data_IF_770025456910
#
_entry.id   IF_770025456910
#
_cell.length_a   1.000
_cell.length_b   1.000
_cell.length_c   1.000
_cell.angle_alpha   90.00
_cell.angle_beta   90.00
_cell.angle_gamma   90.00
#
_symmetry.space_group_name_H-M   'P 1'
#
loop_
_entity.id
_entity.type
_entity.pdbx_description
1 polymer ?
#
# COMPACT_ATOMS: atom_id res chain seq x y z
N UNK A 1 -14.97 5.90 13.23
CA UNK A 1 -14.39 5.93 11.87
C UNK A 1 -13.00 5.82 12.46
N UNK A 2 -12.25 4.73 11.62
CA UNK A 2 -10.94 4.19 12.48
C UNK A 2 -10.14 5.22 11.56
N UNK A 3 -8.91 5.81 12.22
CA UNK A 3 -7.98 6.52 11.45
C UNK A 3 -6.48 6.15 11.95
N UNK A 4 -5.71 6.69 10.19
CA UNK A 4 -4.45 6.55 10.31
C UNK A 4 -3.55 7.61 10.08
N UNK A 5 -2.23 7.15 10.68
CA UNK A 5 -1.03 8.81 11.24
C UNK A 5 -0.11 8.04 9.97
N UNK A 6 0.35 9.00 8.78
CA UNK A 6 1.44 8.87 7.71
C UNK A 6 2.69 8.65 8.34
N UNK A 7 3.84 7.99 8.34
CA UNK A 7 4.82 7.86 8.69
C UNK A 7 5.34 8.53 7.39
N UNK A 8 6.65 9.69 8.17
CA UNK A 8 6.97 10.12 6.82
C UNK A 8 8.76 9.37 6.61
N UNK A 9 8.65 9.14 5.64
CA UNK A 9 9.67 8.08 4.90
C UNK A 9 9.50 8.18 3.28
N UNK A 10 11.18 7.90 3.28
CA UNK A 10 11.44 7.85 1.58
C UNK A 10 11.33 6.14 1.30
N UNK A 11 9.95 6.32 -0.02
CA UNK A 11 9.75 4.70 0.35
C UNK A 11 10.85 3.56 -0.90
N UNK A 12 10.92 3.35 -0.50
CA UNK A 12 12.64 1.85 -1.12
C UNK A 12 11.69 1.06 -2.33
N UNK A 13 11.94 2.00 -3.59
CA UNK A 13 11.82 1.44 -5.10
C UNK A 13 12.63 0.03 -5.07
N UNK A 14 12.53 -0.44 -5.36
CA UNK A 14 13.04 -2.05 -5.80
C UNK A 14 13.16 -1.98 -7.28
N UNK A 15 14.40 -2.32 -7.95
CA UNK A 15 14.69 -2.31 -9.16
C UNK A 15 14.01 -2.70 -10.39
N UNK A 16 13.36 -3.91 -9.95
CA UNK A 16 12.31 -4.20 -11.15
C UNK A 16 11.32 -2.90 -11.31
N UNK A 17 11.14 -2.04 -10.11
CA UNK A 17 10.06 -1.34 -10.59
C UNK A 17 10.39 -0.09 -10.88
N UNK A 18 11.57 0.08 -11.00
CA UNK A 18 12.01 1.45 -11.85
C UNK A 18 11.62 1.93 -13.20
N UNK A 19 11.04 0.70 -14.72
CA UNK A 19 11.13 1.20 -15.82
C UNK A 19 9.67 1.39 -15.55
N UNK A 20 9.13 1.45 -14.25
CA UNK A 20 7.28 1.20 -14.28
C UNK A 20 7.10 2.70 -13.74
N UNK A 21 8.03 3.96 -13.23
CA UNK A 21 8.09 4.65 -12.16
C UNK A 21 8.69 5.78 -13.35
N UNK A 22 9.71 5.79 -14.11
CA UNK A 22 10.50 6.57 -14.68
C UNK A 22 9.56 7.79 -15.80
N UNK A 23 8.49 7.01 -16.25
CA UNK A 23 7.74 8.74 -16.53
C UNK A 23 6.76 9.30 -15.81
N UNK A 24 6.95 8.86 -14.14
CA UNK A 24 6.21 9.58 -13.21
C UNK A 24 7.20 10.19 -12.00
N UNK A 25 8.19 10.00 -12.31
CA UNK A 25 9.41 9.69 -10.93
C UNK A 25 10.46 10.02 -11.66
N UNK A 26 10.89 11.26 -12.67
CA UNK A 26 11.67 10.98 -13.61
C UNK A 26 13.25 11.41 -12.54
N UNK A 27 13.28 11.63 -11.61
CA UNK A 27 14.39 12.07 -11.24
C UNK A 27 14.98 10.72 -10.12
N UNK A 28 14.20 10.17 -9.95
CA UNK A 28 14.23 8.43 -9.51
C UNK A 28 15.64 7.70 -10.21
N UNK A 29 15.90 7.52 -11.27
CA UNK A 29 16.51 7.69 -12.27
C UNK A 29 18.18 8.48 -11.19
N UNK A 30 18.16 9.45 -11.01
CA UNK A 30 19.02 10.45 -11.14
C UNK A 30 19.67 9.76 -8.45
N UNK A 31 18.66 9.03 -8.41
CA UNK A 31 18.83 8.72 -6.96
C UNK A 31 19.71 7.27 -7.24
N UNK A 32 21.14 7.42 -5.86
CA UNK A 32 21.95 6.50 -5.61
C UNK A 32 21.30 5.03 -5.24
N UNK A 33 21.70 4.10 -6.14
CA UNK A 33 21.36 2.59 -5.68
C UNK A 33 21.37 2.39 -4.83
N UNK A 34 21.12 1.83 -3.56
CA UNK A 34 21.09 1.39 -2.10
C UNK A 34 20.84 0.05 -2.11
N UNK A 35 21.62 -1.22 -1.30
CA UNK A 35 21.40 -2.31 -1.08
C UNK A 35 20.64 -2.48 0.50
N UNK A 36 19.62 -3.19 0.47
CA UNK A 36 19.02 -3.38 1.51
C UNK A 36 19.49 -4.98 2.07
N UNK A 37 19.56 -4.92 3.47
CA UNK A 37 19.97 -6.29 4.20
C UNK A 37 19.47 -7.31 3.36
N UNK A 38 18.80 -7.66 2.33
CA UNK A 38 18.10 -9.11 1.32
C UNK A 38 18.72 -8.63 0.27
N UNK A 39 19.90 -7.76 0.13
CA UNK A 39 20.79 -7.66 -0.99
C UNK A 39 19.92 -7.36 -2.09
N UNK A 40 18.80 -6.83 -2.44
CA UNK A 40 17.87 -5.93 -3.31
C UNK A 40 18.14 -4.63 -3.44
N UNK A 41 18.91 -4.70 -4.83
CA UNK A 41 18.75 -3.23 -4.93
C UNK A 41 17.09 -2.14 -4.93
N UNK A 42 17.54 -1.28 -4.43
CA UNK A 42 16.35 -0.10 -4.23
C UNK A 42 16.94 1.65 -4.52
N UNK A 43 16.12 2.09 -4.74
CA UNK A 43 16.22 3.63 -4.67
C UNK A 43 15.21 4.06 -3.99
N UNK A 44 15.51 5.47 -3.35
CA UNK A 44 14.59 5.84 -2.59
C UNK A 44 13.92 7.47 -3.08
N UNK A 45 12.77 6.83 -3.38
CA UNK A 45 11.90 8.12 -3.73
C UNK A 45 11.42 9.24 -2.67
N UNK A 46 12.31 10.31 -2.24
CA UNK A 46 12.02 10.64 -1.69
C UNK A 46 11.25 11.98 -2.02
N UNK A 47 9.64 12.32 -1.15
CA UNK A 47 9.01 12.88 -1.66
C UNK A 47 9.03 14.38 -2.15
N UNK A 48 8.56 15.06 -2.79
CA UNK A 48 9.09 17.28 -2.86
C UNK A 48 8.43 17.66 -1.60
N UNK A 49 7.26 16.86 -1.26
CA UNK A 49 6.27 17.19 -0.18
C UNK A 49 6.25 16.16 1.41
N UNK A 50 6.33 16.64 2.46
CA UNK A 50 6.13 15.51 3.80
C UNK A 50 4.99 16.25 4.05
N UNK A 51 3.32 15.41 4.06
CA UNK A 51 2.44 15.79 4.64
C UNK A 51 2.35 15.86 6.10
N UNK A 52 2.31 16.60 6.97
CA UNK A 52 1.94 16.50 8.51
C UNK A 52 1.52 15.64 9.02
N UNK A 53 2.07 14.24 9.87
CA UNK A 53 1.47 13.82 10.56
C UNK A 53 0.33 13.68 11.39
N UNK A 54 -0.76 14.24 11.08
CA UNK A 54 -2.08 14.02 11.17
C UNK A 54 -2.93 12.75 11.07
N UNK A 55 -3.62 12.21 12.46
CA UNK A 55 -4.62 11.13 12.07
C UNK A 55 -5.55 11.52 11.25
N UNK A 56 -5.42 10.96 9.81
CA UNK A 56 -6.91 11.37 8.96
C UNK A 56 -7.91 9.54 8.62
N UNK A 57 -9.41 10.14 8.91
CA UNK A 57 -10.09 8.85 8.63
C UNK A 57 -9.63 7.79 7.35
N UNK A 58 -9.55 6.59 7.71
CA UNK A 58 -8.93 5.99 6.86
C UNK A 58 -10.25 5.21 5.87
N UNK A 59 -10.38 5.72 4.43
CA UNK A 59 -11.70 5.76 3.95
C UNK A 59 -11.71 4.72 3.05
N UNK A 60 -10.67 3.69 2.62
CA UNK A 60 -10.82 2.68 1.72
C UNK A 60 -9.45 1.46 2.10
N UNK A 61 -9.37 0.08 2.11
CA UNK A 61 -8.65 -1.23 2.43
C UNK A 61 -8.51 -1.58 1.36
N UNK A 62 -7.45 -1.66 0.09
CA UNK A 62 -7.27 -2.25 -0.95
C UNK A 62 -6.20 -3.17 -0.96
N UNK A 63 -6.36 -4.86 -1.16
CA UNK A 63 -6.13 -5.71 -0.95
C UNK A 63 -5.15 -5.57 -2.95
N UNK A 64 -3.78 -5.53 -3.35
CA UNK A 64 -2.90 -5.38 -4.56
C UNK A 64 -2.85 -6.79 -4.87
N UNK A 65 -3.70 -7.47 -5.98
CA UNK A 65 -2.79 -8.82 -6.83
C UNK A 65 -3.02 -8.99 -7.87
N UNK A 66 -1.57 -8.59 -8.14
CA UNK A 66 -0.81 -7.74 -9.49
C UNK A 66 -0.43 -9.44 -9.89
N UNK A 67 -0.90 -9.70 -11.38
CA UNK A 67 -0.90 -11.56 -11.83
C UNK A 67 0.06 -10.42 -13.96
N UNK A 68 0.62 -11.63 -14.09
CA UNK A 68 0.99 -11.40 -15.41
C UNK A 68 0.30 -10.64 -16.74
N UNK A 69 -0.90 -11.50 -16.53
CA UNK A 69 -2.01 -11.52 -17.64
C UNK A 69 -3.33 -10.88 -16.96
N UNK A 70 -3.64 -10.71 -15.77
CA UNK A 70 -4.63 -10.50 -14.82
C UNK A 70 -5.76 -9.39 -15.56
N UNK A 71 -6.40 -9.46 -15.75
CA UNK A 71 -7.58 -8.51 -16.35
C UNK A 71 -7.57 -7.65 -14.89
N UNK A 72 -7.39 -6.06 -15.56
CA UNK A 72 -7.67 -5.53 -14.34
C UNK A 72 -9.49 -5.19 -13.55
N UNK A 73 -9.59 -5.41 -12.30
CA UNK A 73 -10.75 -5.44 -11.67
C UNK A 73 -10.88 -4.59 -10.16
N UNK A 74 -11.55 -4.33 -9.69
CA UNK A 74 -11.53 -3.96 -8.47
C UNK A 74 -13.08 -3.78 -7.90
N UNK A 75 -12.74 -5.10 -6.72
CA UNK A 75 -13.70 -6.07 -6.50
C UNK A 75 -14.13 -5.51 -5.23
N UNK A 76 -14.71 -5.66 -4.62
CA UNK A 76 -15.30 -5.31 -2.98
C UNK A 76 -14.88 -6.92 -2.52
N UNK A 77 -14.45 -6.55 -1.37
CA UNK A 77 -14.50 -7.74 -0.70
C UNK A 77 -15.28 -7.83 1.01
N UNK A 78 -15.58 -8.57 1.81
CA UNK A 78 -16.17 -8.47 2.96
C UNK A 78 -15.08 -8.33 4.14
N UNK A 79 -15.23 -7.36 4.84
CA UNK A 79 -14.53 -6.79 6.15
C UNK A 79 -13.51 -7.87 6.67
N UNK A 80 -13.97 -8.97 7.28
CA UNK A 80 -13.28 -10.04 7.90
C UNK A 80 -11.83 -10.85 6.85
N UNK A 81 -12.58 -10.57 5.86
CA UNK A 81 -11.58 -11.49 4.63
C UNK A 81 -10.57 -10.25 4.50
N UNK A 82 -10.74 -8.94 4.21
CA UNK A 82 -10.10 -7.63 4.71
C UNK A 82 -8.94 -7.55 5.71
N UNK A 83 -9.84 -7.94 6.95
CA UNK A 83 -8.35 -7.86 8.14
C UNK A 83 -7.94 -9.28 8.12
N UNK A 84 -8.75 -10.47 7.62
CA UNK A 84 -7.36 -11.64 7.62
C UNK A 84 -6.30 -11.23 7.05
N UNK A 85 -6.49 -10.60 5.71
CA UNK A 85 -5.63 -10.07 4.50
C UNK A 85 -4.15 -9.60 5.47
N UNK A 86 -4.78 -8.36 5.70
CA UNK A 86 -4.09 -7.61 6.80
C UNK A 86 -3.30 -8.25 7.61
N UNK A 87 -3.47 -9.13 8.24
CA UNK A 87 -2.98 -9.95 9.42
C UNK A 87 -1.88 -10.65 9.31
N UNK A 88 -2.51 -11.46 7.81
CA UNK A 88 -1.68 -12.08 7.60
C UNK A 88 -0.33 -11.80 6.76
N UNK A 89 -0.54 -10.24 6.54
CA UNK A 89 0.94 -9.66 5.86
C UNK A 89 1.72 -9.21 6.97
N UNK A 90 0.98 -9.23 8.00
CA UNK A 90 1.18 -8.24 9.46
C UNK A 90 2.80 -8.80 10.16
N UNK A 91 3.63 -7.99 10.51
CA UNK A 91 5.10 -8.73 11.60
C UNK A 91 4.77 -8.02 12.88
N UNK A 92 5.13 -8.81 13.68
CA UNK A 92 4.87 -8.77 14.93
C UNK A 92 6.40 -9.08 16.04
N UNK A 93 7.47 -8.05 16.32
CA UNK A 93 8.44 -9.32 16.78
C UNK A 93 8.10 -10.29 17.81
N UNK A 94 6.86 -10.94 18.59
CA UNK A 94 6.39 -12.13 19.51
C UNK A 94 5.03 -12.65 18.64
N UNK A 95 4.78 -12.15 17.48
CA UNK A 95 3.91 -12.64 16.40
C UNK A 95 2.20 -12.76 17.22
N UNK A 96 2.15 -11.32 17.98
CA UNK A 96 0.66 -11.18 18.93
C UNK A 96 0.29 -10.43 18.28
N UNK A 97 -0.91 -10.03 19.10
CA UNK A 97 -1.84 -8.82 18.73
C UNK A 97 -2.93 -8.68 19.83
N UNK A 98 -2.10 -7.55 20.70
CA UNK A 98 -3.69 -7.23 22.13
C UNK A 98 -4.53 -6.76 21.46
N UNK A 99 -5.35 -7.22 22.42
CA UNK A 99 -6.75 -7.06 22.42
C UNK A 99 -7.47 -5.65 21.63
N UNK A 100 -6.87 -4.75 22.61
CA UNK A 100 -6.49 -3.47 21.75
C UNK A 100 -6.76 -3.17 20.58
N UNK A 101 -5.60 -3.37 19.98
CA UNK A 101 -5.09 -3.53 18.92
C UNK A 101 -5.69 -3.85 17.69
N UNK A 102 -6.32 -5.36 18.10
CA UNK A 102 -7.15 -6.02 17.23
C UNK A 102 -8.99 -5.18 16.95
N UNK A 103 -9.11 -4.65 18.37
CA UNK A 103 -9.67 -3.55 18.35
C UNK A 103 -10.14 -2.77 17.47
N UNK A 104 -8.88 -2.02 17.15
CA UNK A 104 -8.45 -0.85 16.50
C UNK A 104 -8.26 -1.46 14.96
N UNK A 105 -8.00 -2.58 14.14
CA UNK A 105 -7.64 -2.78 13.87
C UNK A 105 -9.46 -3.38 12.47
N UNK A 106 -10.13 -3.49 13.73
CA UNK A 106 -11.67 -4.07 13.32
C UNK A 106 -12.51 -3.04 13.32
N UNK A 107 -12.40 -1.93 14.14
CA UNK A 107 -12.78 -0.49 13.83
C UNK A 107 -12.47 -0.17 12.36
N UNK A 108 -11.10 0.27 12.16
CA UNK A 108 -10.42 0.73 10.95
C UNK A 108 -11.08 -0.10 9.51
N UNK A 109 -10.79 -1.17 9.55
CA UNK A 109 -11.39 -1.89 8.86
C UNK A 109 -13.31 -2.05 8.21
N UNK A 110 -14.22 -1.87 9.35
CA UNK A 110 -15.57 -2.23 9.39
C UNK A 110 -15.57 -0.77 9.37
N UNK A 111 -15.15 0.22 9.35
CA UNK A 111 -15.66 1.95 8.98
C UNK A 111 -14.88 2.52 7.50
N UNK A 112 -14.26 1.32 6.53
CA UNK A 112 -13.54 1.41 5.50
C UNK A 112 -14.42 0.97 4.35
N UNK A 113 -14.11 1.38 2.88
CA UNK A 113 -14.36 0.76 1.90
C UNK A 113 -13.38 -0.55 1.66
N UNK A 114 -13.92 -2.06 1.32
CA UNK A 114 -13.06 -2.92 1.69
C UNK A 114 -12.89 -3.56 -0.13
N UNK A 115 -12.07 -3.62 -1.07
CA UNK A 115 -11.77 -3.39 -2.14
C UNK A 115 -10.77 -4.82 -2.42
N UNK A 116 -10.81 -5.51 -3.43
CA UNK A 116 -9.37 -6.49 -3.63
C UNK A 116 -9.20 -5.73 -5.46
N UNK A 117 -7.92 -5.30 -5.76
CA UNK A 117 -7.83 -4.87 -6.82
C UNK A 117 -6.78 -6.04 -7.65
N UNK A 118 -7.67 -6.64 -8.97
CA UNK A 118 -6.45 -7.63 -9.60
C UNK A 118 -6.03 -6.74 -10.55
N UNK A 119 -4.76 -6.91 -11.19
CA UNK A 119 -4.27 -6.37 -12.21
C UNK A 119 -2.63 -6.43 -12.78
N UNK A 120 -2.42 -6.14 -14.33
CA UNK A 120 -1.52 -6.59 -14.50
C UNK A 120 -0.66 -5.51 -14.87
N UNK A 121 -0.82 -4.16 -15.75
CA UNK A 121 -0.74 -2.76 -15.84
C UNK A 121 -0.83 -2.02 -15.10
N UNK A 122 -0.22 -0.95 -14.55
CA UNK A 122 -0.14 0.22 -13.93
C UNK A 122 -1.14 0.46 -14.15
N UNK A 123 -1.56 1.81 -15.30
CA UNK A 123 -2.40 2.86 -15.28
C UNK A 123 -3.49 1.87 -15.15
N UNK A 124 -4.10 0.57 -15.47
CA UNK A 124 -5.38 0.42 -15.55
C UNK A 124 -5.77 0.26 -14.00
N UNK A 125 -4.54 -0.08 -13.03
CA UNK A 125 -4.82 -0.33 -11.48
C UNK A 125 -5.15 1.26 -11.13
N UNK A 126 -4.50 2.36 -11.96
CA UNK A 126 -4.56 3.60 -10.69
C UNK A 126 -5.70 4.18 -11.90
N UNK A 127 -6.36 3.94 -12.74
CA UNK A 127 -7.84 4.73 -13.21
C UNK A 127 -8.95 3.79 -12.47
N UNK A 128 -8.41 2.26 -11.91
CA UNK A 128 -9.80 1.79 -10.84
C UNK A 128 -9.52 2.39 -9.91
N UNK A 129 -8.59 2.76 -9.22
CA UNK A 129 -8.66 3.30 -7.75
C UNK A 129 -8.97 5.08 -7.52
N UNK A 130 -8.60 5.61 -8.63
CA UNK A 130 -8.90 7.18 -8.66
C UNK A 130 -10.77 6.65 -8.79
N UNK A 131 -11.21 6.01 -9.84
CA UNK A 131 -12.53 6.15 -10.16
C UNK A 131 -13.27 6.09 -8.96
N UNK A 132 -13.22 4.58 -7.72
CA UNK A 132 -13.51 4.37 -7.10
C UNK A 132 -13.28 5.27 -5.48
N UNK A 133 -12.01 5.78 -4.95
CA UNK A 133 -11.48 6.53 -4.22
C UNK A 133 -11.55 7.76 -4.36
N UNK A 134 -13.23 8.34 -3.86
CA UNK A 134 -13.14 9.61 -3.95
C UNK A 134 -13.27 10.38 -2.58
#
# INVERSE_FOLDING_TARGET
>A
RGHGIGLPFAPAVKAGAWPLLAERYPDLDAVPVCRRPDRRRVRFAVPSEVVPSSPIPIGYAIQLRRGRDAKACLEPIDPASALRVLLNGAFAPGRELSGSAFDTLTEVIGSAGTYCLNYSKLDDAVELITKACR
#
